data_IF_943881239461
#
_entry.id   IF_943881239461
#
_cell.length_a   1.000
_cell.length_b   1.000
_cell.length_c   1.000
_cell.angle_alpha   90.00
_cell.angle_beta   90.00
_cell.angle_gamma   90.00
#
_symmetry.space_group_name_H-M   'P 1'
#
loop_
_entity.id
_entity.type
_entity.pdbx_description
1 polymer ?
#
# COMPACT_ATOMS: atom_id res chain seq x y z
N UNK A 1 11.75 10.57 -12.21
CA UNK A 1 13.07 11.18 -10.88
C UNK A 1 14.25 10.67 -11.64
N UNK A 2 14.30 9.20 -11.12
CA UNK A 2 15.89 8.37 -11.31
C UNK A 2 16.06 7.91 -12.72
N UNK A 3 15.15 8.08 -13.55
CA UNK A 3 15.36 7.64 -15.24
C UNK A 3 16.89 8.15 -15.68
N UNK A 4 17.91 6.61 -16.17
CA UNK A 4 18.97 7.00 -16.46
C UNK A 4 20.08 7.88 -16.03
N UNK A 5 20.26 8.15 -14.15
CA UNK A 5 20.21 9.02 -13.56
C UNK A 5 20.67 7.75 -11.96
N UNK A 6 22.04 7.14 -11.82
CA UNK A 6 22.56 6.30 -11.36
C UNK A 6 22.88 6.45 -9.62
N UNK A 7 22.87 8.51 -9.56
CA UNK A 7 23.22 9.12 -8.26
C UNK A 7 21.79 8.91 -7.85
N UNK A 8 20.46 9.61 -8.49
CA UNK A 8 19.11 9.43 -7.90
C UNK A 8 18.63 8.02 -8.00
N UNK A 9 19.04 7.16 -8.21
CA UNK A 9 18.60 5.55 -8.05
C UNK A 9 19.03 5.35 -6.89
N UNK A 10 20.57 6.13 -6.46
CA UNK A 10 20.65 5.44 -5.10
C UNK A 10 20.17 6.24 -3.89
N UNK A 11 20.13 7.65 -4.19
CA UNK A 11 19.07 8.34 -3.32
C UNK A 11 17.75 7.71 -2.84
N UNK A 12 16.78 6.88 -4.09
CA UNK A 12 15.94 6.71 -3.60
C UNK A 12 16.14 5.01 -2.66
N UNK A 13 17.13 4.35 -3.55
CA UNK A 13 17.65 2.85 -2.73
C UNK A 13 17.92 3.46 -1.19
N UNK A 14 18.72 4.47 -0.78
CA UNK A 14 19.38 4.82 0.29
C UNK A 14 17.99 5.24 1.40
N UNK A 15 16.83 5.79 0.50
CA UNK A 15 15.58 6.05 1.39
C UNK A 15 14.75 5.07 1.78
N UNK A 16 14.82 3.73 1.14
CA UNK A 16 13.92 2.94 1.10
C UNK A 16 14.82 1.84 2.22
N UNK A 17 15.61 1.97 2.27
CA UNK A 17 16.80 1.22 3.31
C UNK A 17 16.73 2.38 4.50
N UNK A 18 16.94 3.63 4.60
CA UNK A 18 16.85 4.13 5.86
C UNK A 18 14.86 3.99 6.31
N UNK A 19 13.99 3.53 5.60
CA UNK A 19 12.92 3.47 6.07
C UNK A 19 12.72 2.34 7.00
N UNK A 20 13.30 1.08 6.27
CA UNK A 20 13.39 0.11 6.60
C UNK A 20 13.97 -0.14 8.15
N UNK A 21 15.15 0.89 8.40
CA UNK A 21 16.36 0.70 9.54
C UNK A 21 15.29 1.45 10.57
N UNK A 22 14.77 2.67 10.49
CA UNK A 22 13.66 3.56 10.99
C UNK A 22 12.65 2.52 11.88
N UNK A 23 11.91 1.75 10.88
CA UNK A 23 10.84 1.07 11.25
C UNK A 23 11.64 -0.03 12.59
N UNK A 24 12.98 -0.70 12.35
CA UNK A 24 13.57 -1.08 13.17
C UNK A 24 14.18 -1.00 14.25
N UNK A 25 14.04 0.34 14.26
CA UNK A 25 14.87 0.97 15.39
C UNK A 25 13.72 1.30 16.34
N UNK A 26 12.00 1.65 15.48
CA UNK A 26 10.84 2.16 16.80
C UNK A 26 10.13 0.80 17.02
N UNK A 27 10.79 -0.50 16.33
CA UNK A 27 10.71 -2.33 16.93
C UNK A 27 11.22 -2.37 18.10
N UNK A 28 12.90 -1.65 17.99
CA UNK A 28 13.51 -2.54 18.96
C UNK A 28 13.19 -1.24 20.75
N UNK A 29 12.76 -0.53 20.29
CA UNK A 29 12.11 0.85 21.45
C UNK A 29 11.59 -0.50 22.38
N UNK A 30 10.55 -0.83 21.76
CA UNK A 30 9.81 -2.42 22.50
C UNK A 30 10.54 -3.39 22.58
N UNK A 31 10.95 -3.80 21.37
CA UNK A 31 11.60 -5.59 21.73
C UNK A 31 12.72 -5.55 20.99
N UNK A 32 14.00 -5.28 21.74
CA UNK A 32 15.17 -4.87 21.17
C UNK A 32 16.09 -6.38 20.37
N UNK A 33 15.35 -7.02 19.90
CA UNK A 33 15.57 -8.35 19.20
C UNK A 33 15.70 -7.96 17.39
N UNK A 34 15.49 -6.80 16.15
CA UNK A 34 15.76 -6.64 15.37
C UNK A 34 16.87 -6.91 14.91
N UNK A 35 17.95 -6.27 15.43
CA UNK A 35 19.73 -6.81 15.58
C UNK A 35 19.82 -8.27 15.63
N UNK A 36 19.50 -8.86 16.34
CA UNK A 36 19.48 -10.32 16.45
C UNK A 36 18.78 -11.35 15.44
N UNK A 37 17.92 -10.69 14.88
CA UNK A 37 17.23 -11.25 13.39
C UNK A 37 18.59 -11.80 12.78
N UNK A 38 18.76 -13.19 11.94
CA UNK A 38 19.02 -13.81 10.88
C UNK A 38 18.57 -13.57 9.69
N UNK A 39 17.20 -13.32 9.35
CA UNK A 39 16.64 -13.21 8.34
C UNK A 39 15.22 -12.11 8.36
N UNK A 40 15.36 -11.38 7.42
CA UNK A 40 14.53 -10.74 7.24
C UNK A 40 13.14 -11.15 5.90
N UNK A 41 12.06 -10.75 5.90
CA UNK A 41 11.34 -10.90 4.60
C UNK A 41 10.67 -9.82 4.19
N UNK A 42 10.70 -9.12 2.87
CA UNK A 42 10.26 -8.04 2.72
C UNK A 42 9.74 -8.66 1.28
N UNK A 43 8.13 -8.15 1.64
CA UNK A 43 7.47 -8.20 0.15
C UNK A 43 6.27 -6.58 0.11
N UNK A 44 6.85 -6.39 -1.02
CA UNK A 44 6.78 -5.00 -1.76
C UNK A 44 5.85 -5.26 -3.36
N UNK A 45 5.48 -3.93 -4.07
CA UNK A 45 5.15 -4.07 -5.60
C UNK A 45 6.73 -3.97 -6.45
N UNK A 46 6.65 -4.55 -7.38
CA UNK A 46 7.68 -4.55 -8.18
C UNK A 46 8.99 -3.66 -8.02
N UNK A 47 8.64 -2.47 -8.30
CA UNK A 47 9.14 -1.50 -8.34
C UNK A 47 9.75 -0.83 -7.61
N UNK A 48 8.92 -1.22 -5.86
CA UNK A 48 9.67 -0.82 -4.76
C UNK A 48 11.35 -1.48 -4.47
N UNK A 49 10.35 -3.22 -5.14
CA UNK A 49 12.04 -4.14 -4.84
C UNK A 49 13.01 -3.75 -5.54
N UNK A 50 12.45 -3.38 -6.90
CA UNK A 50 13.67 -2.79 -7.60
C UNK A 50 14.50 -1.54 -6.66
N UNK A 51 13.73 -0.67 -6.33
CA UNK A 51 14.33 0.39 -5.67
C UNK A 51 15.41 -0.14 -4.50
N UNK A 52 14.90 -0.91 -3.41
CA UNK A 52 15.43 -1.61 -2.62
C UNK A 52 16.48 -2.20 -3.14
N UNK A 53 16.83 -3.13 -4.05
CA UNK A 53 18.16 -3.17 -4.94
C UNK A 53 19.08 -2.77 -6.05
N UNK A 54 18.77 -1.14 -5.67
CA UNK A 54 19.43 -0.71 -6.56
C UNK A 54 19.05 -0.44 -8.30
N UNK A 55 17.82 -1.21 -8.31
CA UNK A 55 17.86 -1.92 -9.98
C UNK A 55 16.74 -0.82 -10.56
N UNK A 56 17.17 -0.01 -11.39
CA UNK A 56 16.13 0.74 -12.43
C UNK A 56 15.15 -0.16 -12.77
N UNK A 57 13.68 1.08 -12.22
CA UNK A 57 12.42 0.22 -12.46
C UNK A 57 11.80 0.83 -14.00
N UNK A 58 12.30 1.62 -14.28
CA UNK A 58 11.97 2.50 -15.62
C UNK A 58 11.69 1.00 -16.60
N UNK A 59 11.94 -0.15 -16.59
CA UNK A 59 11.84 -0.94 -18.10
C UNK A 59 10.43 -0.94 -17.83
N UNK A 60 9.71 -1.23 -16.52
CA UNK A 60 8.29 -1.18 -16.21
C UNK A 60 7.17 -0.78 -17.02
N UNK A 61 7.60 0.87 -17.27
CA UNK A 61 6.85 1.54 -18.04
C UNK A 61 6.73 1.73 -19.47
N UNK A 62 7.64 1.00 -20.52
CA UNK A 62 7.57 0.94 -21.40
C UNK A 62 7.35 -0.34 -21.78
N UNK A 63 7.49 -0.42 -22.95
CA UNK A 63 6.59 -2.11 -23.91
C UNK A 63 8.20 -2.61 -24.10
N UNK A 64 8.57 -4.12 -23.61
CA UNK A 64 7.60 -4.96 -23.25
C UNK A 64 6.73 -5.11 -21.88
N UNK A 65 7.20 -4.08 -21.24
CA UNK A 65 7.25 -3.97 -19.46
C UNK A 65 7.35 -5.03 -18.86
N UNK A 66 8.58 -5.40 -19.25
CA UNK A 66 9.74 -6.42 -18.74
C UNK A 66 10.02 -6.06 -17.43
N UNK A 67 9.92 -6.74 -16.30
CA UNK A 67 10.41 -6.46 -15.17
C UNK A 67 12.44 -6.96 -15.01
N UNK A 68 13.44 -6.19 -14.43
CA UNK A 68 14.90 -6.76 -14.43
C UNK A 68 14.82 -8.02 -13.36
N UNK A 69 14.23 -7.53 -12.79
CA UNK A 69 14.12 -8.98 -11.54
C UNK A 69 12.66 -9.48 -10.71
N UNK A 70 12.16 -10.50 -11.53
CA UNK A 70 10.84 -10.87 -11.17
C UNK A 70 10.93 -11.94 -9.97
N UNK A 71 12.47 -12.93 -9.45
CA UNK A 71 12.32 -13.77 -8.33
C UNK A 71 13.73 -13.23 -7.78
N UNK A 72 13.80 -11.96 -6.75
CA UNK A 72 15.03 -11.57 -6.51
C UNK A 72 15.74 -12.62 -5.41
N UNK A 73 14.63 -13.37 -4.88
CA UNK A 73 14.97 -14.48 -3.59
C UNK A 73 15.56 -13.94 -2.57
N UNK A 74 16.96 -14.83 -2.18
CA UNK A 74 17.98 -14.56 -0.89
C UNK A 74 18.87 -13.11 -1.23
N UNK A 75 19.06 -12.31 -0.35
CA UNK A 75 20.11 -11.34 -1.30
C UNK A 75 20.54 -11.43 0.07
N UNK A 76 22.14 -10.90 0.43
CA UNK A 76 23.09 -10.70 1.75
C UNK A 76 22.21 -9.60 2.15
N UNK A 77 22.09 -9.14 3.60
CA UNK A 77 21.31 -8.13 4.02
C UNK A 77 22.43 -6.82 4.07
N UNK A 78 23.65 -7.50 4.01
CA UNK A 78 24.99 -6.71 3.84
C UNK A 78 25.12 -5.73 2.62
N UNK A 79 25.24 -6.75 1.70
CA UNK A 79 24.98 -5.51 0.19
C UNK A 79 23.65 -4.45 0.01
N UNK A 80 22.44 -4.72 0.73
CA UNK A 80 21.43 -4.26 1.06
C UNK A 80 21.66 -2.57 1.44
N UNK A 81 22.97 -2.87 2.40
CA UNK A 81 22.91 -1.79 3.70
C UNK A 81 21.70 -2.27 4.96
N UNK A 82 21.53 -3.25 4.89
CA UNK A 82 20.55 -3.54 5.82
C UNK A 82 21.47 -4.46 6.88
N UNK A 83 21.18 -3.68 8.45
CA UNK A 83 21.96 -3.82 9.76
C UNK A 83 21.58 -5.36 10.14
N UNK A 84 21.25 -6.25 9.51
CA UNK A 84 20.96 -7.68 9.99
C UNK A 84 22.79 -8.62 9.81
N UNK A 85 22.79 -9.49 10.38
CA UNK A 85 23.78 -10.84 10.34
C UNK A 85 23.12 -11.65 9.38
N UNK A 86 22.65 -11.72 8.28
CA UNK A 86 22.11 -12.72 7.86
C UNK A 86 21.36 -12.29 6.13
N UNK A 87 20.15 -12.90 5.92
CA UNK A 87 20.04 -12.56 4.72
C UNK A 87 17.99 -11.74 4.61
N UNK A 88 17.91 -11.15 3.64
CA UNK A 88 16.84 -10.22 3.25
C UNK A 88 16.47 -11.33 2.27
N UNK A 89 14.85 -11.64 1.72
CA UNK A 89 14.11 -12.97 1.17
C UNK A 89 13.32 -11.60 0.76
N UNK A 90 13.67 -11.21 -0.89
CA UNK A 90 12.54 -11.06 -1.22
C UNK A 90 11.67 -11.58 -1.96
N UNK A 91 10.25 -11.26 -2.07
CA UNK A 91 9.55 -12.05 -2.43
C UNK A 91 9.40 -11.86 -4.20
N UNK A 92 9.11 -12.88 -4.64
CA UNK A 92 8.58 -12.44 -6.44
C UNK A 92 8.17 -11.56 -6.45
N UNK A 93 7.84 -11.08 -7.91
CA UNK A 93 7.19 -10.77 -8.17
C UNK A 93 6.37 -11.39 -9.96
N UNK A 94 5.01 -11.24 -10.05
CA UNK A 94 4.09 -11.81 -11.86
C UNK A 94 4.47 -10.47 -12.81
N UNK A 95 4.36 -9.62 -12.32
CA UNK A 95 4.79 -8.49 -13.35
C UNK A 95 5.17 -7.44 -12.93
N UNK A 96 4.69 -6.02 -13.63
CA UNK A 96 4.71 -4.55 -12.72
C UNK A 96 4.19 -4.46 -11.46
N UNK A 97 2.56 -4.57 -11.63
CA UNK A 97 1.88 -4.42 -10.80
C UNK A 97 1.51 -5.35 -9.58
N UNK A 98 1.75 -6.71 -10.13
CA UNK A 98 1.58 -8.34 -9.25
C UNK A 98 2.95 -8.39 -8.50
N UNK A 99 3.37 -7.56 -7.79
CA UNK A 99 4.57 -8.26 -6.54
C UNK A 99 4.10 -8.67 -5.05
N UNK A 100 5.37 -8.50 -4.77
CA UNK A 100 5.74 -9.65 -3.51
C UNK A 100 4.58 -9.44 -2.74
N UNK A 101 4.31 -8.46 -2.78
CA UNK A 101 3.22 -7.69 -1.85
C UNK A 101 1.47 -8.90 -2.01
N UNK A 102 1.06 -8.37 -3.37
CA UNK A 102 -0.26 -9.85 -3.74
C UNK A 102 0.20 -10.75 -3.40
N UNK A 103 1.50 -11.74 -4.05
CA UNK A 103 1.62 -12.87 -3.91
C UNK A 103 2.08 -13.46 -2.24
N UNK A 104 2.77 -12.36 -1.18
CA UNK A 104 2.38 -12.90 0.31
C UNK A 104 1.04 -12.85 0.58
N UNK A 105 0.54 -11.23 0.57
CA UNK A 105 -1.22 -11.79 0.54
C UNK A 105 -2.04 -13.18 0.27
N UNK A 106 -1.57 -13.86 -1.24
CA UNK A 106 -2.47 -14.96 -1.49
C UNK A 106 -1.61 -16.01 -0.49
N UNK A 107 -0.51 -16.35 -0.60
CA UNK A 107 -0.44 -17.14 0.67
C UNK A 107 -0.53 -17.27 1.53
N UNK A 108 -1.12 -16.37 2.59
CA UNK A 108 -1.43 -16.16 3.68
C UNK A 108 -2.98 -16.68 3.76
N UNK A 109 -3.64 -16.14 2.79
CA UNK A 109 -5.04 -16.47 2.45
C UNK A 109 -5.10 -17.36 2.05
N UNK A 110 -4.13 -18.22 1.91
CA UNK A 110 -4.50 -19.60 0.95
C UNK A 110 -5.40 -19.38 0.29
N UNK A 111 -5.71 -18.61 -0.52
CA UNK A 111 -6.63 -18.27 -1.78
C UNK A 111 -6.48 -19.98 -2.65
N UNK A 112 -5.40 -19.70 -3.39
CA UNK A 112 -4.75 -20.96 -4.09
C UNK A 112 -5.34 -22.34 -3.72
N UNK A 113 -5.85 -22.31 -2.87
CA UNK A 113 -6.08 -23.77 -2.18
C UNK A 113 -7.49 -24.01 -2.13
N UNK A 114 -8.26 -22.74 -2.01
CA UNK A 114 -9.95 -23.04 -1.64
C UNK A 114 -10.25 -23.90 -2.84
N UNK A 115 -11.77 -24.53 -2.40
CA UNK A 115 -12.15 -25.34 -3.82
C UNK A 115 -13.23 -24.10 -4.07
N UNK A 116 -13.87 -23.14 -3.55
CA UNK A 116 -14.88 -21.68 -3.82
C UNK A 116 -13.74 -20.81 -4.42
N UNK A 117 -14.87 -20.29 -5.22
CA UNK A 117 -14.11 -18.98 -5.96
C UNK A 117 -14.14 -17.99 -4.99
N UNK A 118 -12.72 -17.35 -4.91
CA UNK A 118 -12.49 -16.40 -3.50
C UNK A 118 -11.91 -15.03 -4.07
N UNK A 119 -11.86 -14.11 -3.74
CA UNK A 119 -11.33 -12.77 -4.00
C UNK A 119 -10.47 -12.32 -3.01
N UNK A 120 -9.27 -11.97 -3.59
CA UNK A 120 -8.05 -11.35 -2.39
C UNK A 120 -8.15 -9.43 -3.37
N UNK A 121 -8.63 -8.55 -2.62
CA UNK A 121 -8.24 -7.67 -2.91
C UNK A 121 -7.55 -6.40 -2.31
N UNK A 122 -6.56 -6.01 -2.93
CA UNK A 122 -5.54 -5.09 -2.61
C UNK A 122 -6.08 -3.32 -2.41
N UNK A 123 -6.01 -2.64 -1.42
CA UNK A 123 -7.13 -1.32 -1.87
C UNK A 123 -5.84 -0.39 -1.39
N UNK A 124 -4.99 0.08 -2.60
CA UNK A 124 -3.98 1.06 -2.45
C UNK A 124 -4.12 2.37 -3.04
N UNK A 125 -2.85 2.51 -3.40
CA UNK A 125 -2.77 3.96 -4.92
C UNK A 125 -3.71 3.34 -6.16
N UNK A 126 -3.22 1.87 -6.47
CA UNK A 126 -3.44 0.94 -7.09
C UNK A 126 -5.41 0.26 -6.39
N UNK A 127 -5.24 -0.43 -7.17
CA UNK A 127 -6.66 -1.74 -6.63
C UNK A 127 -6.28 -3.11 -7.43
N UNK A 128 -4.93 -3.75 -6.70
CA UNK A 128 -5.45 -5.05 -7.54
C UNK A 128 -6.14 -5.74 -6.94
N UNK A 129 -6.51 -7.11 -7.76
CA UNK A 129 -7.41 -8.00 -7.92
C UNK A 129 -6.62 -9.04 -7.95
N UNK A 130 -7.25 -10.46 -7.46
CA UNK A 130 -7.12 -11.99 -7.31
C UNK A 130 -8.16 -12.61 -6.68
N UNK A 131 -8.83 -13.27 -8.00
CA UNK A 131 -9.83 -13.97 -8.16
C UNK A 131 -9.74 -15.40 -8.87
N UNK A 132 -10.24 -16.53 -7.85
CA UNK A 132 -9.81 -17.89 -8.29
C UNK A 132 -10.49 -18.57 -6.98
N UNK A 133 -9.44 -19.88 -7.12
CA UNK A 133 -9.46 -20.62 -6.75
C UNK A 133 -7.85 -21.78 -6.47
N UNK A 134 -8.30 -23.23 -6.36
CA UNK A 134 -6.86 -24.03 -6.64
C UNK A 134 -6.96 -24.38 -8.30
N UNK A 135 -8.34 -24.23 -8.55
CA UNK A 135 -8.14 -24.46 -10.39
C UNK A 135 -7.55 -23.58 -11.55
N UNK A 136 -7.91 -22.29 -10.77
CA UNK A 136 -7.35 -21.02 -12.01
C UNK A 136 -7.27 -19.65 -10.52
N UNK A 137 -6.47 -18.58 -11.30
CA UNK A 137 -6.42 -17.58 -10.49
C UNK A 137 -6.10 -16.55 -11.83
N UNK A 138 -7.39 -15.35 -11.71
CA UNK A 138 -7.03 -14.61 -12.60
C UNK A 138 -6.87 -12.99 -11.62
N UNK A 139 -5.97 -12.41 -12.02
CA UNK A 139 -5.26 -11.11 -11.48
C UNK A 139 -5.40 -10.12 -12.18
N UNK A 140 -5.58 -8.51 -11.77
CA UNK A 140 -5.46 -7.65 -12.49
C UNK A 140 -5.56 -6.30 -11.14
N UNK A 141 -4.85 -5.07 -12.23
CA UNK A 141 -5.04 -3.88 -11.19
C UNK A 141 -5.29 -2.88 -11.96
N UNK A 142 -6.44 -2.26 -11.20
CA UNK A 142 -6.77 -0.69 -11.45
C UNK A 142 -6.02 -0.03 -10.99
N UNK A 143 -5.84 1.20 -11.97
CA UNK A 143 -4.71 1.79 -11.45
C UNK A 143 -6.00 3.60 -11.01
N UNK A 144 -6.17 3.28 -9.94
CA UNK A 144 -6.98 3.99 -8.67
C UNK A 144 -6.72 5.50 -8.93
N UNK A 145 -4.85 5.55 -8.80
CA UNK A 145 -4.35 6.96 -8.53
C UNK A 145 -4.57 7.18 -7.25
N UNK A 146 -4.17 8.33 -6.80
CA UNK A 146 -4.48 8.81 -5.13
C UNK A 146 -5.45 9.12 -5.18
N UNK A 147 -6.71 8.98 -5.82
CA UNK A 147 -8.05 9.54 -5.35
C UNK A 147 -8.45 9.33 -3.93
N UNK A 148 -8.41 8.00 -2.98
CA UNK A 148 -8.40 8.15 -2.09
C UNK A 148 -7.62 8.47 -0.91
N UNK A 149 -6.43 8.46 -1.33
CA UNK A 149 -5.27 9.52 -0.71
C UNK A 149 -5.17 10.54 -0.49
N UNK A 150 -6.49 11.30 -0.99
CA UNK A 150 -6.75 12.98 -1.20
C UNK A 150 -6.28 13.71 -2.66
N UNK A 151 -5.57 13.17 -3.57
CA UNK A 151 -5.01 13.31 -4.53
C UNK A 151 -5.63 14.08 -5.97
N UNK A 152 -7.39 13.69 -5.53
CA UNK A 152 -8.30 14.16 -6.92
C UNK A 152 -9.20 15.36 -5.71
N UNK A 153 -9.51 14.57 -4.68
CA UNK A 153 -10.33 15.58 -3.32
C UNK A 153 -9.99 16.93 -2.99
N UNK A 154 -10.39 17.91 -2.82
CA UNK A 154 -9.95 19.53 -2.84
C UNK A 154 -9.38 19.23 -1.22
N UNK A 155 -10.21 18.76 -0.29
CA UNK A 155 -9.69 18.88 1.23
C UNK A 155 -9.27 17.34 1.39
N UNK A 156 -9.13 16.81 0.40
CA UNK A 156 -7.98 15.29 0.74
C UNK A 156 -6.62 15.39 1.20
N UNK A 157 -6.65 14.68 2.22
CA UNK A 157 -5.49 14.74 2.73
C UNK A 157 -4.57 13.10 3.12
N UNK A 158 -3.44 13.08 3.51
CA UNK A 158 -3.00 11.75 3.90
C UNK A 158 -3.35 11.76 5.40
N UNK A 159 -3.69 10.25 6.22
CA UNK A 159 -4.25 9.99 7.42
C UNK A 159 -3.59 10.44 8.58
N UNK A 160 -2.81 11.67 8.53
CA UNK A 160 -2.51 12.61 9.74
C UNK A 160 -2.76 13.36 10.74
N UNK A 161 -2.07 13.73 11.63
CA UNK A 161 -3.34 14.45 12.55
C UNK A 161 -4.36 15.99 11.91
N UNK A 162 -5.17 15.72 12.09
CA UNK A 162 -6.07 16.51 11.89
C UNK A 162 -7.36 16.20 10.65
N UNK A 163 -6.72 14.79 9.59
CA UNK A 163 -7.13 14.34 8.96
C UNK A 163 -8.62 14.04 9.13
N UNK A 164 -9.91 13.96 8.63
CA UNK A 164 -11.19 13.09 9.17
C UNK A 164 -10.94 11.59 8.69
N UNK A 165 -11.14 10.23 9.15
CA UNK A 165 -10.81 9.41 8.97
C UNK A 165 -11.98 8.76 9.18
N UNK A 166 -13.29 9.25 10.00
CA UNK A 166 -14.38 8.44 9.53
C UNK A 166 -15.42 9.09 9.67
N UNK A 167 -16.51 9.07 9.18
CA UNK A 167 -17.77 9.51 8.74
C UNK A 167 -19.25 8.50 9.51
N UNK A 168 -19.57 9.32 9.98
CA UNK A 168 -21.04 8.82 10.46
C UNK A 168 -22.22 9.54 10.05
N UNK A 169 -23.77 9.51 9.47
CA UNK A 169 -24.80 10.51 10.02
C UNK A 169 -25.74 10.06 9.94
N UNK A 170 -26.06 10.28 11.55
CA UNK A 170 -27.69 9.80 12.58
C UNK A 170 -28.65 10.72 12.89
N UNK A 171 -29.31 10.64 12.50
CA UNK A 171 -30.83 11.61 12.57
C UNK A 171 -30.31 12.71 11.61
N UNK A 172 -29.67 12.61 10.66
CA UNK A 172 -29.59 14.02 9.79
C UNK A 172 -28.52 14.85 9.73
N UNK A 173 -27.89 14.37 10.94
CA UNK A 173 -26.42 15.01 11.74
C UNK A 173 -25.23 13.82 11.45
N UNK A 174 -24.11 15.30 11.08
CA UNK A 174 -23.00 14.45 10.67
C UNK A 174 -22.16 14.31 11.70
N UNK A 175 -21.41 13.49 11.93
CA UNK A 175 -20.43 13.01 13.23
C UNK A 175 -18.95 12.43 12.09
N UNK A 176 -18.30 13.14 12.96
CA UNK A 176 -16.95 13.17 12.23
C UNK A 176 -15.89 12.64 13.51
N UNK A 177 -15.35 11.56 12.75
CA UNK A 177 -13.61 11.33 13.99
C UNK A 177 -12.51 12.14 13.05
N UNK A 178 -11.48 12.65 13.89
CA UNK A 178 -10.54 13.22 13.59
C UNK A 178 -9.40 12.79 13.72
N UNK A 179 -8.54 12.53 13.43
CA UNK A 179 -6.66 11.63 13.33
C UNK A 179 -6.06 12.62 14.78
N UNK A 180 -5.94 12.39 16.18
CA UNK A 180 -5.21 12.64 16.68
C UNK A 180 -6.06 13.70 17.78
N UNK A 181 -7.11 13.97 17.56
CA UNK A 181 -7.84 14.90 18.46
C UNK A 181 -8.80 14.03 20.12
N UNK A 182 -7.35 13.36 20.78
CA UNK A 182 -8.65 12.78 21.44
C UNK A 182 -8.80 14.03 22.93
N UNK A 183 -8.20 14.94 22.27
CA UNK A 183 -8.47 16.38 23.46
C UNK A 183 -9.59 17.07 23.06
N UNK A 184 -10.42 17.28 22.26
CA UNK A 184 -11.44 17.80 21.07
C UNK A 184 -10.72 19.05 20.84
N UNK A 185 -9.43 19.02 20.56
CA UNK A 185 -8.59 20.85 20.32
C UNK A 185 -8.37 20.81 19.02
N UNK A 186 -8.00 19.56 18.20
CA UNK A 186 -7.61 19.63 16.60
C UNK A 186 -9.47 19.77 15.75
N UNK A 187 -8.91 20.87 15.28
CA UNK A 187 -10.06 21.36 14.02
C UNK A 187 -9.58 19.99 13.15
N UNK A 188 -10.66 19.88 12.00
CA UNK A 188 -10.49 19.26 10.69
C UNK A 188 -10.06 19.78 9.74
N UNK A 189 -8.43 19.63 9.63
CA UNK A 189 -7.90 20.27 8.52
C UNK A 189 -8.31 19.55 6.96
N UNK A 190 -9.00 18.66 7.01
CA UNK A 190 -9.36 17.93 5.50
C UNK A 190 -10.19 16.33 6.04
N UNK A 191 -9.83 15.70 4.87
CA UNK A 191 -10.05 14.32 5.12
C UNK A 191 -9.58 13.17 4.29
N UNK A 192 -9.17 12.20 4.68
CA UNK A 192 -8.45 10.98 4.24
C UNK A 192 -9.21 9.97 4.01
N UNK A 193 -8.49 9.45 2.84
CA UNK A 193 -9.18 7.74 1.80
C UNK A 193 -10.26 7.20 2.67
N UNK A 194 -10.14 6.92 3.95
CA UNK A 194 -11.13 6.15 5.07
C UNK A 194 -12.36 6.81 5.36
N UNK A 195 -11.98 8.17 5.62
CA UNK A 195 -13.08 9.17 5.86
C UNK A 195 -14.21 9.70 4.50
N UNK A 196 -13.57 9.54 3.47
CA UNK A 196 -13.79 9.62 1.89
C UNK A 196 -14.55 8.36 1.28
N UNK A 197 -14.51 7.35 1.86
CA UNK A 197 -15.40 6.14 1.94
C UNK A 197 -16.79 5.95 2.61
N UNK A 198 -15.86 6.56 3.80
CA UNK A 198 -17.12 6.48 5.05
C UNK A 198 -18.37 7.47 4.26
N UNK A 199 -17.75 8.38 3.75
CA UNK A 199 -18.52 10.00 3.78
C UNK A 199 -19.82 9.22 2.53
N UNK A 200 -19.15 8.98 1.43
CA UNK A 200 -20.10 8.37 0.28
C UNK A 200 -20.83 7.03 0.44
N UNK A 201 -20.26 6.44 1.71
CA UNK A 201 -21.28 5.35 1.63
C UNK A 201 -22.25 6.12 2.86
N UNK A 202 -22.20 6.59 3.75
CA UNK A 202 -23.32 7.59 4.67
C UNK A 202 -23.79 7.82 3.74
N UNK A 203 -23.45 8.83 3.12
CA UNK A 203 -24.54 9.83 2.11
C UNK A 203 -25.66 8.96 1.24
N UNK A 204 -25.18 7.89 0.81
CA UNK A 204 -25.94 6.72 0.13
C UNK A 204 -26.89 6.11 0.77
N UNK A 205 -26.40 5.49 1.52
CA UNK A 205 -27.07 5.00 2.64
C UNK A 205 -28.38 5.64 3.51
N UNK A 206 -28.22 7.15 3.53
CA UNK A 206 -29.53 8.27 4.11
C UNK A 206 -30.32 8.16 2.87
N UNK A 207 -29.50 8.38 1.25
CA UNK A 207 -30.24 8.52 0.60
C UNK A 207 -29.95 9.95 -0.25
N UNK A 208 -29.20 10.60 0.20
CA UNK A 208 -28.57 12.06 0.06
C UNK A 208 -28.23 11.88 -1.20
N UNK A 209 -27.52 10.87 -1.92
CA UNK A 209 -26.89 10.52 -3.29
C UNK A 209 -27.64 9.24 -3.64
N UNK A 210 -27.94 9.17 -4.98
CA UNK A 210 -28.16 7.67 -5.34
C UNK A 210 -26.53 6.86 -5.86
N UNK A 211 -27.30 5.26 -6.32
CA UNK A 211 -26.54 4.52 -7.06
C UNK A 211 -25.24 5.28 -7.83
N UNK A 212 -25.60 6.36 -8.54
CA UNK A 212 -24.55 7.20 -10.11
C UNK A 212 -23.81 8.34 -8.94
N UNK A 213 -24.01 8.38 -7.66
CA UNK A 213 -23.19 9.30 -7.00
C UNK A 213 -23.67 10.66 -7.28
N UNK A 214 -25.07 10.80 -7.53
CA UNK A 214 -25.91 12.29 -7.71
C UNK A 214 -26.69 12.40 -6.54
N UNK A 215 -26.47 13.73 -6.02
CA UNK A 215 -27.75 13.63 -4.96
C UNK A 215 -28.86 14.29 -5.38
N UNK A 216 -29.94 13.26 -4.31
CA UNK A 216 -30.96 13.29 -4.52
C UNK A 216 -31.81 14.21 -4.67
N UNK A 217 -32.78 14.87 -5.60
CA UNK A 217 -33.60 16.01 -5.48
C UNK A 217 -34.57 15.98 -4.07
N UNK A 218 -34.59 16.92 -3.20
CA UNK A 218 -35.40 16.91 -2.24
C UNK A 218 -36.55 17.01 -2.27
#
# INVERSE_FOLDING_TARGET
FCKDDRKKLEEIRLATVESIIECMDKLDVKHPVSRKCLSMVVAGNTTMIHFLLGIDAFCVFYTPHAVHADRPGFQPAKDLDIPLNGYVYCYPAKSNYLGGDIISGMIETELYKKDGISVFFDIGTNGELVIGNKDFLLCGAGAAGPALEGGVVHTGMRADAGAVDSVRIRGGKIHVHVIGNSSGKISPKGICGSGIVDLIAELFLEGWIDIRGKFSPE
#
